data_IF_414312685197
#
_entry.id   IF_414312685197
#
_cell.length_a   1.000
_cell.length_b   1.000
_cell.length_c   1.000
_cell.angle_alpha   90.00
_cell.angle_beta   90.00
_cell.angle_gamma   90.00
#
_symmetry.space_group_name_H-M   'P 1'
#
loop_
_entity.id
_entity.type
_entity.pdbx_description
1 polymer ?
#
# COMPACT_ATOMS: atom_id res chain seq x y z
N UNK A 1 5.57 37.74 -16.54
CA UNK A 1 6.14 36.89 -17.35
C UNK A 1 5.42 35.70 -16.63
N UNK A 2 4.43 35.08 -17.44
CA UNK A 2 3.64 34.12 -16.59
C UNK A 2 4.69 32.67 -16.59
N UNK A 3 5.19 32.24 -15.44
CA UNK A 3 5.43 30.55 -15.23
C UNK A 3 4.14 29.98 -15.77
N UNK A 4 4.24 29.04 -16.70
CA UNK A 4 3.25 27.62 -16.79
C UNK A 4 3.97 26.89 -16.56
N UNK A 5 3.79 26.71 -15.50
CA UNK A 5 4.53 25.25 -14.27
C UNK A 5 3.61 24.24 -15.33
N UNK A 6 4.29 23.00 -16.19
CA UNK A 6 4.03 22.08 -16.85
C UNK A 6 2.74 21.33 -15.80
N UNK A 7 1.65 20.95 -15.41
CA UNK A 7 0.93 20.50 -14.95
C UNK A 7 1.36 19.42 -15.49
N UNK A 8 2.06 17.78 -14.50
CA UNK A 8 2.54 17.17 -14.65
C UNK A 8 1.67 16.36 -15.02
N UNK A 9 1.57 15.48 -16.18
CA UNK A 9 0.86 14.35 -17.06
C UNK A 9 -0.09 13.75 -15.95
N UNK A 10 0.88 13.28 -14.42
CA UNK A 10 -0.20 12.57 -13.37
C UNK A 10 -1.36 13.53 -13.10
N UNK A 11 -1.03 14.86 -12.75
CA UNK A 11 -2.15 15.79 -11.98
C UNK A 11 -3.44 15.54 -12.85
N UNK A 12 -2.95 15.96 -14.14
CA UNK A 12 -4.21 15.59 -15.42
C UNK A 12 -5.07 13.77 -14.97
N UNK A 13 -4.26 13.38 -14.67
CA UNK A 13 -5.36 12.09 -14.42
C UNK A 13 -6.21 12.01 -13.53
N UNK A 14 -7.61 11.22 -14.09
CA UNK A 14 -8.66 11.42 -12.60
C UNK A 14 -8.29 10.04 -11.74
N UNK A 15 -9.31 10.26 -10.79
CA UNK A 15 -9.16 9.47 -9.90
C UNK A 15 -9.23 7.59 -10.00
N UNK A 16 -9.90 7.80 -11.02
CA UNK A 16 -10.23 6.38 -11.48
C UNK A 16 -9.16 5.40 -12.01
N UNK A 17 -9.02 6.53 -13.22
CA UNK A 17 -7.32 5.66 -13.64
C UNK A 17 -5.74 5.80 -13.41
N UNK A 18 -5.99 6.22 -11.84
CA UNK A 18 -4.51 6.57 -10.82
C UNK A 18 -5.10 5.26 -9.91
N UNK A 19 -6.15 4.78 -9.50
CA UNK A 19 -7.08 3.64 -9.21
C UNK A 19 -6.56 2.08 -9.98
N UNK A 20 -7.12 2.55 -10.73
CA UNK A 20 -6.73 1.54 -12.39
C UNK A 20 -4.83 0.94 -12.32
N UNK A 21 -4.01 2.47 -12.65
CA UNK A 21 -2.62 1.72 -12.51
C UNK A 21 -2.55 1.63 -11.56
N UNK A 22 -2.47 1.71 -10.53
CA UNK A 22 -2.18 0.99 -8.77
C UNK A 22 -2.83 -0.26 -8.90
N UNK A 23 -3.64 -0.62 -9.49
CA UNK A 23 -4.26 -2.21 -9.63
C UNK A 23 -3.34 -3.08 -10.45
N UNK A 24 -3.37 -2.65 -11.66
CA UNK A 24 -2.48 -2.98 -12.44
C UNK A 24 -1.10 -3.18 -11.84
N UNK A 25 -0.30 -2.31 -11.51
CA UNK A 25 0.80 -2.82 -10.48
C UNK A 25 1.09 -3.83 -9.27
N UNK A 26 -0.07 -3.73 -8.51
CA UNK A 26 -0.01 -4.61 -7.40
C UNK A 26 -0.81 -5.99 -8.18
N UNK A 27 -1.75 -5.86 -9.03
CA UNK A 27 -1.67 -7.68 -10.14
C UNK A 27 -0.18 -7.80 -10.84
N UNK A 28 0.55 -6.60 -11.67
CA UNK A 28 1.80 -7.45 -11.99
C UNK A 28 2.43 -8.08 -10.93
N UNK A 29 2.56 -7.16 -10.00
CA UNK A 29 3.68 -7.42 -8.50
C UNK A 29 3.20 -8.98 -8.36
N UNK A 30 2.04 -9.51 -7.86
CA UNK A 30 1.46 -10.61 -7.47
C UNK A 30 1.41 -11.52 -8.87
N UNK A 31 1.50 -11.27 -10.07
CA UNK A 31 1.75 -12.27 -11.28
C UNK A 31 3.06 -12.72 -11.47
N UNK A 32 4.04 -11.58 -11.22
CA UNK A 32 5.37 -11.78 -11.22
C UNK A 32 5.59 -13.11 -9.89
N UNK A 33 5.24 -12.40 -8.76
CA UNK A 33 5.51 -13.39 -7.48
C UNK A 33 5.91 -14.74 -7.76
N UNK A 34 4.07 -15.41 -8.66
CA UNK A 34 3.98 -16.53 -8.70
C UNK A 34 4.48 -17.60 -10.01
N UNK A 35 4.64 -16.64 -10.75
CA UNK A 35 5.24 -17.44 -11.98
C UNK A 35 6.94 -17.23 -12.02
N UNK A 36 7.37 -16.46 -11.15
CA UNK A 36 8.72 -16.41 -11.53
C UNK A 36 9.59 -16.17 -9.78
N UNK A 37 9.14 -15.83 -8.88
CA UNK A 37 9.89 -15.95 -8.00
C UNK A 37 8.98 -16.78 -6.68
N UNK A 38 8.42 -17.07 -6.76
CA UNK A 38 7.30 -18.17 -5.50
C UNK A 38 8.67 -19.80 -5.17
N UNK A 39 8.95 -19.95 -6.42
CA UNK A 39 10.25 -21.08 -6.30
C UNK A 39 11.54 -20.85 -5.66
N UNK A 40 12.03 -19.36 -5.91
CA UNK A 40 12.77 -18.50 -5.67
C UNK A 40 13.04 -18.48 -3.99
N UNK A 41 14.54 -18.65 -3.23
CA UNK A 41 14.52 -17.80 -2.06
C UNK A 41 14.75 -16.35 -2.07
N UNK A 42 14.23 -15.83 -3.11
CA UNK A 42 13.55 -14.31 -3.05
C UNK A 42 11.63 -14.22 -2.52
N UNK A 43 11.51 -15.43 -2.70
CA UNK A 43 10.46 -14.74 -1.88
C UNK A 43 9.74 -14.44 -0.54
N UNK A 44 10.88 -15.00 0.16
CA UNK A 44 10.33 -13.72 1.54
C UNK A 44 10.42 -12.53 1.62
N UNK A 45 11.24 -11.91 1.06
CA UNK A 45 11.66 -10.94 0.73
C UNK A 45 10.92 -10.13 -0.62
N UNK A 46 10.39 -10.96 -1.43
CA UNK A 46 9.24 -10.02 -2.15
C UNK A 46 8.17 -8.73 -1.59
N UNK A 47 8.20 -7.89 -2.47
CA UNK A 47 7.75 -6.79 -1.28
C UNK A 47 5.75 -6.70 -1.90
N UNK A 48 5.21 -6.73 -0.99
CA UNK A 48 3.92 -6.88 -1.09
C UNK A 48 3.36 -5.46 -1.59
N UNK A 49 2.99 -5.47 -2.86
CA UNK A 49 2.61 -4.38 -3.46
C UNK A 49 0.95 -3.88 -3.22
N UNK A 50 0.37 -4.92 -2.53
CA UNK A 50 -0.87 -4.37 -2.34
C UNK A 50 -0.73 -3.12 -0.74
N UNK A 51 0.16 -3.57 -0.27
CA UNK A 51 0.52 -2.46 0.89
C UNK A 51 0.67 -0.91 0.57
N UNK A 52 1.37 -1.07 -0.80
CA UNK A 52 1.74 0.06 -1.54
C UNK A 52 0.16 0.67 -1.92
N UNK A 53 -0.40 0.16 -2.45
CA UNK A 53 -1.52 0.38 -2.48
C UNK A 53 -2.80 0.84 -1.47
N UNK A 54 -2.36 0.54 -0.11
CA UNK A 54 -3.21 0.56 0.49
C UNK A 54 -2.30 1.87 1.31
N UNK A 55 -1.25 2.19 1.87
CA UNK A 55 -0.55 3.41 1.93
C UNK A 55 -0.62 4.41 1.27
N UNK A 56 -0.58 4.47 -0.23
CA UNK A 56 -0.37 5.31 -0.71
C UNK A 56 -1.97 6.17 -0.99
N UNK A 57 -2.81 5.13 -0.96
CA UNK A 57 -4.26 5.21 -1.12
C UNK A 57 -4.71 5.82 -0.56
N UNK A 58 -4.53 5.58 1.17
CA UNK A 58 -4.84 6.00 2.43
C UNK A 58 -4.46 7.08 2.85
N UNK A 59 -3.56 8.03 2.44
CA UNK A 59 -2.56 8.83 2.47
C UNK A 59 -3.37 10.09 1.43
N UNK A 60 -3.90 9.84 1.02
CA UNK A 60 -4.91 10.70 -0.35
C UNK A 60 -6.18 11.03 -0.28
N UNK A 61 -7.17 10.39 -0.46
CA UNK A 61 -8.50 11.11 0.53
C UNK A 61 -9.26 9.46 0.54
N UNK A 62 -9.88 10.28 1.62
CA UNK A 62 -11.17 9.10 2.60
C UNK A 62 -12.55 8.76 1.01
N UNK A 63 -12.20 7.71 0.69
CA UNK A 63 -13.07 7.06 -0.60
C UNK A 63 -13.34 5.90 -0.66
N UNK A 64 -14.76 5.82 -0.47
CA UNK A 64 -15.06 4.19 -0.68
C UNK A 64 -14.61 3.10 -1.73
N UNK A 65 -14.10 4.05 -2.72
CA UNK A 65 -13.90 2.82 -3.88
C UNK A 65 -12.25 2.16 -3.78
N UNK A 66 -11.44 3.16 -3.10
CA UNK A 66 -9.99 2.26 -2.87
C UNK A 66 -10.23 1.49 -1.65
N UNK A 67 -11.38 1.42 -0.77
CA UNK A 67 -11.59 0.34 0.46
C UNK A 67 -12.39 -0.80 -0.81
N UNK A 68 -12.99 -0.87 -1.72
CA UNK A 68 -13.60 -1.74 -2.27
C UNK A 68 -12.43 -2.61 -3.33
N UNK A 69 -12.17 -1.51 -3.86
CA UNK A 69 -10.66 -2.30 -4.51
C UNK A 69 -9.83 -2.93 -3.75
N UNK A 70 -8.92 -2.45 -2.63
CA UNK A 70 -8.50 -3.01 -1.81
C UNK A 70 -8.97 -4.19 -0.98
N UNK A 71 -10.34 -4.56 -0.51
CA UNK A 71 -10.72 -5.44 -0.20
C UNK A 71 -10.81 -6.79 -1.60
N UNK A 72 -11.11 -6.35 -2.72
CA UNK A 72 -10.91 -7.16 -3.66
C UNK A 72 -10.16 -7.62 -3.85
N UNK A 73 -8.91 -7.07 -3.42
CA UNK A 73 -7.48 -7.22 -4.13
C UNK A 73 -7.13 -7.89 -2.80
N UNK A 74 -7.17 -8.00 -1.98
CA UNK A 74 -6.77 -8.64 -0.46
C UNK A 74 -7.48 -10.19 -0.91
N UNK A 75 -8.82 -10.09 -1.40
CA UNK A 75 -9.59 -11.41 -1.36
C UNK A 75 -8.92 -12.11 -2.49
N UNK A 76 -8.36 -11.62 -3.56
CA UNK A 76 -7.52 -12.26 -4.87
C UNK A 76 -6.52 -12.67 -4.31
N UNK A 77 -6.02 -11.76 -3.17
CA UNK A 77 -4.52 -12.69 -2.79
C UNK A 77 -4.74 -14.00 -1.86
N UNK A 78 -5.76 -13.66 -1.39
CA UNK A 78 -6.09 -15.38 -0.25
C UNK A 78 -6.35 -16.25 -1.24
N UNK A 79 -7.05 -15.68 -2.04
CA UNK A 79 -7.31 -17.04 -3.10
C UNK A 79 -6.06 -17.83 -3.74
N UNK A 80 -4.68 -16.56 -4.05
CA UNK A 80 -3.44 -16.87 -5.09
C UNK A 80 -2.49 -17.81 -3.50
N UNK A 81 -2.54 -17.36 -2.45
CA UNK A 81 -1.56 -18.34 -1.14
C UNK A 81 -2.34 -19.20 -0.56
N UNK A 82 -3.71 -19.10 -0.67
CA UNK A 82 -4.64 -20.59 0.24
C UNK A 82 -5.22 -19.57 1.72
N UNK A 83 -4.61 -18.64 1.45
CA UNK A 83 -5.25 -17.93 2.99
C UNK A 83 -6.66 -18.02 3.39
N UNK A 84 -6.83 -17.79 4.84
CA UNK A 84 -8.53 -17.97 4.89
C UNK A 84 -9.19 -16.33 3.97
N UNK A 85 -9.65 -16.54 3.40
CA UNK A 85 -10.87 -15.41 2.83
C UNK A 85 -11.14 -14.13 3.51
N UNK A 86 -10.47 -12.85 3.20
CA UNK A 86 -10.58 -11.76 3.88
C UNK A 86 -9.34 -11.36 4.60
N UNK A 87 -8.61 -12.66 5.00
CA UNK A 87 -7.20 -12.43 5.54
C UNK A 87 -6.11 -11.05 5.25
N UNK A 88 -5.61 -11.60 4.09
CA UNK A 88 -5.31 -10.04 3.42
C UNK A 88 -6.03 -8.65 3.15
N UNK A 89 -7.25 -8.93 2.81
CA UNK A 89 -8.24 -7.76 2.50
C UNK A 89 -8.59 -7.13 4.24
N UNK A 90 -8.27 -7.56 5.15
CA UNK A 90 -8.26 -7.10 6.39
C UNK A 90 -6.83 -6.61 6.60
N UNK A 91 -6.13 -7.02 6.57
CA UNK A 91 -4.92 -6.13 6.89
C UNK A 91 -4.16 -5.12 5.74
N UNK A 92 -4.70 -4.97 3.97
CA UNK A 92 -4.44 -3.44 3.39
C UNK A 92 -5.55 -3.05 4.03
N UNK A 93 -6.63 -2.96 4.39
CA UNK A 93 -7.53 -2.09 4.86
C UNK A 93 -7.24 -1.50 6.18
N UNK A 94 -6.39 -2.49 7.08
CA UNK A 94 -5.78 -1.82 8.56
C UNK A 94 -4.94 -0.93 7.98
N UNK A 95 -4.12 -1.45 6.88
CA UNK A 95 -2.79 -0.11 6.39
C UNK A 95 -3.41 0.87 6.05
N UNK A 96 -4.45 0.83 5.05
CA UNK A 96 -5.41 2.15 4.14
C UNK A 96 -6.20 2.88 5.72
N UNK A 97 -6.98 2.56 6.59
CA UNK A 97 -7.63 2.91 7.74
C UNK A 97 -6.34 3.75 8.65
N UNK A 98 -5.20 3.57 9.22
CA UNK A 98 -4.13 4.13 9.61
C UNK A 98 -3.84 4.91 8.78
N UNK A 99 -3.27 4.88 7.75
CA UNK A 99 -2.50 6.10 6.67
C UNK A 99 -3.45 6.93 6.43
N UNK A 100 -5.16 6.84 6.14
CA UNK A 100 -6.35 7.95 6.61
C UNK A 100 -5.94 8.71 7.55
N UNK A 101 -5.90 8.08 8.79
CA UNK A 101 -6.02 9.10 10.24
C UNK A 101 -4.54 9.91 10.19
N UNK A 102 -3.59 9.62 9.61
CA UNK A 102 -3.00 10.33 9.33
C UNK A 102 -2.92 11.83 8.72
N UNK A 103 -3.71 11.20 7.69
CA UNK A 103 -4.12 12.54 5.98
C UNK A 103 -4.27 13.76 6.91
N UNK A 104 -5.11 14.17 7.76
CA UNK A 104 -6.14 15.39 8.28
C UNK A 104 -4.36 16.14 9.05
N UNK A 105 -3.40 15.58 9.83
CA UNK A 105 -2.67 16.09 10.38
C UNK A 105 -1.37 16.02 9.81
N UNK A 106 -1.23 15.43 8.60
CA UNK A 106 -0.22 15.83 7.44
C UNK A 106 -0.15 16.89 6.15
N UNK A 107 -1.89 17.70 6.19
CA UNK A 107 -2.37 18.21 5.53
C UNK A 107 -1.63 19.66 6.21
N UNK A 108 -1.32 19.96 7.53
CA UNK A 108 -1.10 20.97 8.24
C UNK A 108 0.47 20.91 8.44
N UNK A 109 1.20 20.14 8.35
CA UNK A 109 2.48 19.92 8.59
C UNK A 109 3.42 20.37 7.36
N UNK A 110 4.22 21.23 7.20
CA UNK A 110 5.42 21.84 6.45
C UNK A 110 6.29 20.81 6.08
N UNK A 111 6.84 20.30 6.77
CA UNK A 111 7.93 19.29 7.14
C UNK A 111 7.80 18.10 6.28
N UNK A 112 6.45 17.23 6.60
CA UNK A 112 6.03 16.35 5.44
C UNK A 112 6.54 15.09 6.80
N UNK A 113 7.04 15.44 8.02
CA UNK A 113 7.41 14.23 8.77
C UNK A 113 6.04 13.38 9.34
N UNK A 114 5.00 14.22 8.96
CA UNK A 114 3.48 13.37 9.61
C UNK A 114 3.35 12.29 9.18
N UNK A 115 3.47 12.82 7.64
CA UNK A 115 2.85 11.91 6.06
C UNK A 115 3.94 11.04 6.65
N UNK A 116 5.45 11.08 6.57
CA UNK A 116 6.43 9.70 6.69
C UNK A 116 6.13 8.52 7.78
N UNK A 117 6.15 9.58 9.09
CA UNK A 117 4.96 8.72 10.31
C UNK A 117 3.87 8.18 10.36
N UNK A 118 3.02 8.55 9.44
CA UNK A 118 1.93 8.01 9.16
C UNK A 118 2.09 6.81 7.87
N UNK A 119 2.80 6.69 6.93
CA UNK A 119 3.27 5.85 6.42
C UNK A 119 4.12 4.96 7.07
N UNK A 120 4.73 5.25 7.97
CA UNK A 120 5.54 4.17 8.76
C UNK A 120 4.86 3.42 9.63
N UNK A 121 3.83 4.03 10.22
CA UNK A 121 3.03 3.85 11.14
C UNK A 121 1.46 2.76 10.75
N UNK A 122 1.60 2.79 9.27
CA UNK A 122 0.43 1.93 8.51
C UNK A 122 1.41 0.90 8.20
N UNK A 123 2.50 0.30 7.57
CA UNK A 123 3.30 -0.46 7.45
C UNK A 123 3.24 -1.25 8.84
N UNK A 124 3.59 -0.52 9.78
CA UNK A 124 4.09 -1.54 11.27
C UNK A 124 3.07 -1.93 11.92
N UNK A 125 1.76 -0.98 12.20
CA UNK A 125 0.32 -1.75 12.37
C UNK A 125 0.11 -2.92 11.10
N UNK A 126 -0.03 -2.58 10.00
CA UNK A 126 -0.25 -3.75 8.92
C UNK A 126 0.51 -4.87 9.54
N UNK A 127 2.07 -4.82 9.77
CA UNK A 127 2.65 -5.64 9.95
C UNK A 127 2.56 -6.58 11.55
N UNK A 128 1.93 -5.87 12.24
CA UNK A 128 1.13 -6.68 13.58
C UNK A 128 0.20 -7.46 13.21
N UNK A 129 -0.86 -6.67 12.71
CA UNK A 129 -2.35 -7.13 12.47
C UNK A 129 -1.92 -8.50 11.65
N UNK A 130 -1.47 -8.60 10.49
CA UNK A 130 -0.96 -9.37 10.05
C UNK A 130 -0.44 -11.07 10.56
N UNK A 131 0.87 -10.47 11.43
CA UNK A 131 1.09 -11.23 12.37
C UNK A 131 0.48 -12.01 13.02
N UNK A 132 -0.13 -11.21 14.04
CA UNK A 132 -1.27 -11.53 14.85
C UNK A 132 -2.25 -12.26 14.18
N UNK A 133 -3.00 -11.94 12.57
CA UNK A 133 -4.34 -12.44 12.12
C UNK A 133 -3.29 -14.18 11.63
N UNK A 134 -2.39 -14.13 10.97
CA UNK A 134 -2.00 -15.61 10.24
C UNK A 134 -0.87 -15.89 12.05
N UNK A 135 -0.73 -15.56 12.58
CA UNK A 135 -0.50 -16.52 14.28
C UNK A 135 -1.70 -17.08 14.66
N UNK A 136 -2.68 -16.42 14.47
CA UNK A 136 -3.88 -16.61 15.33
C UNK A 136 -4.65 -18.10 14.59
N UNK A 137 -4.24 -18.22 13.31
CA UNK A 137 -4.66 -19.32 12.01
C UNK A 137 -3.74 -20.08 12.13
N UNK A 138 -2.42 -20.14 12.19
CA UNK A 138 -1.60 -21.00 11.09
C UNK A 138 -0.54 -21.27 12.40
N UNK A 139 -0.52 -21.61 13.38
CA UNK A 139 -0.02 -21.75 15.07
C UNK A 139 1.53 -22.00 14.77
N UNK A 140 2.48 -21.38 14.77
CA UNK A 140 3.83 -20.97 14.24
C UNK A 140 4.33 -20.66 13.44
N UNK A 141 3.83 -19.45 12.37
CA UNK A 141 4.39 -18.96 11.16
C UNK A 141 6.02 -18.12 11.46
N UNK A 142 7.21 -18.32 11.25
CA UNK A 142 7.95 -17.77 11.46
C UNK A 142 7.78 -16.33 11.20
N UNK A 143 7.81 -15.14 12.60
CA UNK A 143 8.07 -13.83 12.26
C UNK A 143 8.93 -13.35 11.15
N UNK A 144 10.13 -14.39 10.79
CA UNK A 144 11.01 -13.44 10.06
C UNK A 144 10.31 -13.70 8.84
N UNK A 145 9.78 -14.66 8.34
CA UNK A 145 8.83 -14.72 6.73
C UNK A 145 7.61 -13.85 6.15
N UNK A 146 7.59 -13.07 7.55
CA UNK A 146 6.25 -12.10 6.97
C UNK A 146 7.16 -10.66 7.28
N UNK A 147 8.26 -10.28 8.32
CA UNK A 147 8.95 -9.08 8.52
C UNK A 147 10.09 -9.05 7.37
N UNK A 148 10.66 -10.18 6.26
CA UNK A 148 11.70 -9.73 5.07
C UNK A 148 10.43 -8.83 3.99
N UNK A 149 8.97 -9.63 3.77
CA UNK A 149 8.34 -9.46 2.79
C UNK A 149 7.69 -7.36 3.49
N UNK A 150 7.13 -7.32 4.50
CA UNK A 150 7.00 -6.43 5.22
C UNK A 150 8.07 -5.09 4.92
N UNK A 151 9.27 -5.34 5.08
CA UNK A 151 10.51 -4.50 5.32
C UNK A 151 11.05 -4.10 4.04
N UNK A 152 11.06 -5.42 2.90
CA UNK A 152 10.88 -4.59 1.42
C UNK A 152 10.08 -3.96 0.81
N UNK A 153 8.47 -4.19 1.29
CA UNK A 153 7.36 -3.32 0.82
C UNK A 153 7.32 -1.68 1.64
N UNK A 154 8.23 -1.47 2.97
CA UNK A 154 8.04 -0.53 3.17
C UNK A 154 9.49 0.18 3.08
N UNK A 155 10.45 -0.04 2.50
CA UNK A 155 11.57 0.44 2.12
C UNK A 155 11.37 0.73 0.26
N UNK A 156 10.73 0.12 -0.15
CA UNK A 156 10.25 0.35 -1.61
C UNK A 156 9.05 1.27 -1.66
N UNK A 157 8.29 1.29 -1.05
CA UNK A 157 7.44 2.16 -0.94
C UNK A 157 7.80 3.71 -1.02
N UNK A 158 8.83 4.11 -0.97
CA UNK A 158 8.87 5.80 -0.58
C UNK A 158 9.33 5.76 -2.23
N UNK A 159 10.19 4.71 -3.13
CA UNK A 159 10.60 5.53 -4.86
C UNK A 159 9.07 5.42 -5.51
N UNK A 160 8.51 4.61 -5.01
CA UNK A 160 7.12 3.80 -5.53
C UNK A 160 5.86 4.57 -5.18
N UNK A 161 5.85 5.76 -4.42
CA UNK A 161 4.95 6.35 -3.42
C UNK A 161 4.00 7.26 -3.97
N UNK A 162 4.71 7.62 -5.29
CA UNK A 162 3.82 8.86 -5.99
C UNK A 162 2.93 8.17 -7.01
N UNK A 163 3.03 6.56 -7.39
CA UNK A 163 2.33 6.36 -8.53
C UNK A 163 0.94 5.92 -7.40
N UNK A 164 1.15 6.03 -6.33
CA UNK A 164 -0.25 4.83 -5.43
C UNK A 164 -0.74 6.25 -4.63
N UNK A 165 -0.31 7.57 -5.52
CA UNK A 165 -0.97 8.87 -4.80
C UNK A 165 -2.66 9.02 -5.59
N UNK A 166 -3.65 9.27 -5.01
CA UNK A 166 -5.22 9.54 -5.84
C UNK A 166 -5.37 10.78 -5.70
N UNK A 167 -4.57 12.17 -4.73
CA UNK A 167 -5.34 12.68 -4.92
C UNK A 167 -3.85 13.93 -4.73
N UNK A 168 -4.19 15.26 -5.71
CA UNK A 168 -3.18 16.69 -5.93
C UNK A 168 -3.08 17.29 -4.60
N UNK A 169 -2.80 17.06 -3.27
CA UNK A 169 -2.66 17.52 -2.07
C UNK A 169 -1.21 17.67 -2.11
N UNK A 170 -0.47 19.35 -3.12
CA UNK A 170 0.59 19.67 -3.29
C UNK A 170 -0.11 21.01 -2.88
N UNK A 171 -0.44 21.11 -1.49
CA UNK A 171 -0.70 22.73 -0.50
C UNK A 171 0.83 22.31 0.53
N UNK A 172 2.04 21.30 0.00
CA UNK A 172 3.10 21.26 1.21
C UNK A 172 3.94 20.92 0.39
N UNK A 173 4.40 20.91 -0.85
CA UNK A 173 5.74 21.07 -1.65
C UNK A 173 5.71 22.14 -2.92
N UNK A 174 5.52 23.64 -1.85
CA UNK A 174 5.83 24.39 -2.63
C UNK A 174 6.77 25.66 -1.47
#
# INVERSE_FOLDING_TARGET
MSSYGRESVWQKTGLTFRLLIGCFIVIGMAYLYVVWIAKTPMSTYWPQAGLWAAVGWGASRLHIRPVVVLFLLGVMIDLLVGAPVGCWASVLLAAFLVSSLFRKRAQTDRSGMIRFFGDVASFVVAFIFARWLIGAYLDGVDTREIAGSFLTAGLLFFPFRALFRLSDDNRVDA
#
